data_IF_580429753380
#
_entry.id   IF_580429753380
#
_cell.length_a   1.000
_cell.length_b   1.000
_cell.length_c   1.000
_cell.angle_alpha   90.00
_cell.angle_beta   90.00
_cell.angle_gamma   90.00
#
_symmetry.space_group_name_H-M   'P 1'
#
loop_
_entity.id
_entity.type
_entity.pdbx_description
1 polymer ?
#
# COMPACT_ATOMS: atom_id res chain seq x y z
N UNK A 1 -17.66 16.65 5.64
CA UNK A 1 -18.62 16.89 3.96
C UNK A 1 -17.79 15.32 3.37
N UNK A 2 -17.58 14.29 4.05
CA UNK A 2 -16.17 13.34 4.21
C UNK A 2 -16.79 12.16 3.30
N UNK A 3 -18.04 11.64 4.20
CA UNK A 3 -18.51 10.38 3.36
C UNK A 3 -18.39 9.99 2.52
N UNK A 4 -19.13 11.19 1.20
CA UNK A 4 -19.46 11.02 0.12
C UNK A 4 -17.98 10.82 -0.60
N UNK A 5 -16.56 11.39 -0.29
CA UNK A 5 -16.05 11.38 -1.18
C UNK A 5 -14.81 9.84 -1.00
N UNK A 6 -14.79 9.81 0.47
CA UNK A 6 -14.93 8.08 0.44
C UNK A 6 -15.46 7.06 0.13
N UNK A 7 -16.67 7.11 -0.35
CA UNK A 7 -17.54 5.82 -1.04
C UNK A 7 -17.27 6.21 -2.11
N UNK A 8 -17.24 7.30 -2.84
CA UNK A 8 -16.36 7.48 -4.21
C UNK A 8 -15.27 6.67 -4.52
N UNK A 9 -13.86 6.83 -3.85
CA UNK A 9 -12.99 5.93 -3.67
C UNK A 9 -12.47 4.81 -3.99
N UNK A 10 -13.58 4.50 -2.69
CA UNK A 10 -13.80 3.26 -2.37
C UNK A 10 -14.44 2.32 -3.54
N UNK A 11 -15.31 2.98 -3.87
CA UNK A 11 -16.45 2.10 -5.36
C UNK A 11 -15.23 2.20 -6.75
N UNK A 12 -14.56 3.71 -6.88
CA UNK A 12 -13.34 3.65 -7.74
C UNK A 12 -12.32 2.17 -7.71
N UNK A 13 -11.48 2.23 -6.53
CA UNK A 13 -10.91 1.18 -6.42
C UNK A 13 -11.54 -0.14 -6.60
N UNK A 14 -12.54 -0.65 -6.04
CA UNK A 14 -13.17 -1.95 -6.11
C UNK A 14 -13.47 -2.31 -7.60
N UNK A 15 -13.71 -1.31 -8.73
CA UNK A 15 -13.69 -1.63 -9.74
C UNK A 15 -12.82 -1.63 -10.41
N UNK A 16 -11.31 -1.32 -9.82
CA UNK A 16 -10.15 -1.61 -10.54
C UNK A 16 -9.24 -2.41 -10.35
N UNK A 17 -9.14 -2.71 -8.69
CA UNK A 17 -8.60 -3.54 -8.12
C UNK A 17 -9.03 -4.77 -7.07
N UNK A 18 -10.18 -4.89 -7.45
CA UNK A 18 -10.69 -6.02 -6.32
C UNK A 18 -10.15 -6.61 -5.10
N UNK A 19 -9.54 -7.72 -6.32
CA UNK A 19 -8.65 -8.42 -4.72
C UNK A 19 -7.75 -7.62 -3.96
N UNK A 20 -7.26 -6.76 -4.42
CA UNK A 20 -6.80 -5.77 -3.82
C UNK A 20 -6.98 -5.20 -2.57
N UNK A 21 -8.46 -4.55 -2.61
CA UNK A 21 -9.24 -3.95 -1.57
C UNK A 21 -9.88 -5.53 -0.36
N UNK A 22 -10.19 -6.04 -1.28
CA UNK A 22 -10.87 -7.85 -0.67
C UNK A 22 -9.68 -8.25 0.25
N UNK A 23 -8.16 -8.15 -0.16
CA UNK A 23 -7.24 -8.11 1.09
C UNK A 23 -7.33 -7.74 2.01
N UNK A 24 -7.21 -5.98 1.58
CA UNK A 24 -6.76 -4.90 2.57
C UNK A 24 -7.98 -5.33 4.00
N UNK A 25 -9.18 -5.32 3.58
CA UNK A 25 -10.28 -5.44 4.41
C UNK A 25 -10.16 -6.93 4.95
N UNK A 26 -9.73 -8.08 4.72
CA UNK A 26 -9.64 -9.26 5.10
C UNK A 26 -8.66 -8.97 6.31
N UNK A 27 -7.75 -8.27 5.40
CA UNK A 27 -6.03 -8.60 6.71
C UNK A 27 -6.60 -7.44 7.81
N UNK A 28 -7.24 -6.56 7.98
CA UNK A 28 -7.48 -5.79 8.87
C UNK A 28 -8.48 -5.88 9.44
N UNK A 29 -9.66 -6.64 9.08
CA UNK A 29 -11.02 -6.63 9.45
C UNK A 29 -11.09 -6.36 11.05
N UNK A 30 -9.85 -7.22 12.13
CA UNK A 30 -9.80 -7.42 13.34
C UNK A 30 -9.27 -6.39 14.22
N UNK A 31 -8.75 -5.17 13.37
CA UNK A 31 -7.67 -4.00 13.54
C UNK A 31 -8.39 -2.95 13.95
N UNK A 32 -9.77 -3.00 13.73
CA UNK A 32 -10.97 -1.58 14.12
C UNK A 32 -11.01 -0.59 12.89
N UNK A 33 -11.48 0.26 13.12
CA UNK A 33 -12.84 1.11 11.61
C UNK A 33 -11.41 1.91 11.20
N UNK A 34 -10.89 2.32 12.23
CA UNK A 34 -9.78 3.57 11.80
C UNK A 34 -8.95 3.20 10.88
N UNK A 35 -8.23 2.08 11.17
CA UNK A 35 -6.81 1.11 10.94
C UNK A 35 -7.81 0.87 9.31
N UNK A 36 -8.34 0.52 9.50
CA UNK A 36 -8.84 0.51 7.81
C UNK A 36 -9.39 1.37 6.91
N UNK A 37 -9.64 2.45 7.31
CA UNK A 37 -9.93 3.58 6.84
C UNK A 37 -8.17 4.15 6.62
N UNK A 38 -7.31 4.58 7.34
CA UNK A 38 -6.09 4.60 6.92
C UNK A 38 -4.97 3.83 6.29
N UNK A 39 -5.20 2.31 6.25
CA UNK A 39 -4.83 1.75 5.17
C UNK A 39 -5.60 1.63 3.75
N UNK A 40 -7.18 1.59 3.71
CA UNK A 40 -7.76 1.96 2.51
C UNK A 40 -7.45 3.38 1.77
N UNK A 41 -7.17 4.53 2.62
CA UNK A 41 -6.69 6.00 1.99
C UNK A 41 -5.43 6.16 1.64
N UNK A 42 -4.53 5.21 2.09
CA UNK A 42 -3.11 4.90 1.66
C UNK A 42 -2.64 4.16 0.40
N UNK A 43 -3.92 3.04 0.38
CA UNK A 43 -3.76 1.61 -0.80
C UNK A 43 -4.63 3.13 -1.50
N UNK A 44 -5.50 3.48 -1.64
CA UNK A 44 -5.82 4.67 -3.05
C UNK A 44 -4.65 5.17 -3.43
N UNK A 45 -3.91 5.84 -2.74
CA UNK A 45 -3.01 6.91 -2.98
C UNK A 45 -1.51 5.85 -3.86
N UNK A 46 -1.64 4.77 -3.48
CA UNK A 46 -0.73 3.82 -4.02
C UNK A 46 -0.86 3.59 -5.54
N UNK A 47 -2.63 3.10 -5.54
CA UNK A 47 -3.03 2.94 -6.12
C UNK A 47 -3.07 4.08 -7.74
N UNK A 48 -3.00 5.09 -7.47
CA UNK A 48 -3.27 6.19 -8.46
C UNK A 48 -1.89 6.37 -8.65
N UNK A 49 -0.88 6.37 -7.86
CA UNK A 49 0.48 6.77 -8.30
C UNK A 49 1.11 5.39 -9.48
N UNK A 50 0.62 4.72 -9.51
CA UNK A 50 0.82 3.55 -10.25
C UNK A 50 -0.20 3.43 -11.73
N UNK A 51 -1.60 3.87 -11.32
CA UNK A 51 -2.29 3.72 -12.30
C UNK A 51 -1.42 5.25 -13.61
N UNK A 52 -1.04 6.41 -12.84
CA UNK A 52 -0.44 7.16 -13.49
C UNK A 52 1.02 7.00 -13.99
N UNK A 53 1.65 6.38 -13.49
CA UNK A 53 3.13 5.63 -14.24
C UNK A 53 2.41 4.57 -14.83
N UNK A 54 1.27 3.83 -15.43
CA UNK A 54 1.03 2.92 -16.25
C UNK A 54 0.43 3.79 -17.69
N UNK A 55 -0.33 4.96 -17.29
CA UNK A 55 -0.93 5.74 -18.22
C UNK A 55 0.46 6.35 -19.18
N UNK A 56 1.70 6.34 -18.43
CA UNK A 56 2.82 6.78 -19.65
C UNK A 56 3.61 5.62 -20.15
N UNK A 57 3.06 4.25 -19.94
CA UNK A 57 3.48 3.30 -21.20
C UNK A 57 2.57 2.90 -21.90
N UNK A 58 3.27 2.15 -22.88
CA UNK A 58 2.84 2.18 -24.60
C UNK A 58 1.15 1.87 -24.18
N UNK A 59 0.88 0.71 -23.34
CA UNK A 59 -0.38 -0.02 -22.91
C UNK A 59 -1.76 0.95 -21.89
N UNK A 60 -1.46 1.86 -21.23
CA UNK A 60 -1.98 2.71 -21.12
C UNK A 60 -3.13 2.78 -20.10
N UNK A 61 -2.83 1.45 -19.53
CA UNK A 61 -3.97 0.65 -18.00
C UNK A 61 -3.37 -0.09 -17.40
N UNK A 62 -3.25 -0.26 -16.44
CA UNK A 62 -2.50 -0.92 -15.40
C UNK A 62 -3.64 -2.24 -15.11
N UNK A 63 -3.13 -3.79 -15.65
CA UNK A 63 -3.47 -4.76 -14.74
C UNK A 63 -4.14 -4.59 -14.08
N UNK A 64 -5.02 -5.43 -13.93
CA UNK A 64 -5.32 -6.07 -12.87
C UNK A 64 -4.73 -6.98 -11.91
N UNK A 65 -4.83 -7.13 -10.53
CA UNK A 65 -3.79 -7.60 -9.69
C UNK A 65 -4.97 -9.29 -9.40
N UNK A 66 -3.84 -10.08 -8.86
CA UNK A 66 -4.92 -11.21 -8.84
C UNK A 66 -5.14 -12.02 -7.14
N UNK A 67 -5.79 -12.58 -6.79
CA UNK A 67 -5.83 -13.01 -5.31
C UNK A 67 -4.35 -13.76 -5.21
N UNK A 68 -3.62 -15.06 -5.81
CA UNK A 68 -2.72 -15.82 -5.73
C UNK A 68 -1.32 -15.12 -5.92
N UNK A 69 -1.36 -13.76 -6.65
CA UNK A 69 -0.27 -12.83 -6.68
C UNK A 69 -0.11 -11.91 -5.14
N UNK A 70 -1.28 -11.94 -4.89
CA UNK A 70 -1.51 -11.14 -3.27
C UNK A 70 -0.88 -12.21 -2.51
N UNK A 71 -1.36 -13.10 -1.98
CA UNK A 71 -1.01 -14.36 -1.46
C UNK A 71 0.34 -14.45 -1.71
N UNK A 72 1.23 -14.65 -2.62
CA UNK A 72 2.61 -14.61 -3.05
C UNK A 72 3.31 -13.72 -2.18
N UNK A 73 3.13 -12.45 -2.82
CA UNK A 73 3.87 -11.42 -2.23
C UNK A 73 3.80 -11.27 -0.94
N UNK A 74 2.37 -11.40 -0.24
CA UNK A 74 2.12 -11.51 1.44
C UNK A 74 2.84 -12.33 1.76
N UNK A 75 3.11 -13.46 1.59
CA UNK A 75 3.94 -14.73 2.29
C UNK A 75 5.31 -14.52 2.18
N UNK A 76 5.45 -13.64 0.64
CA UNK A 76 7.25 -13.31 0.87
C UNK A 76 7.73 -12.26 1.81
N UNK A 77 6.73 -11.62 2.01
CA UNK A 77 7.00 -9.78 2.57
C UNK A 77 6.77 -10.48 4.42
N UNK A 78 6.41 -11.43 4.85
CA UNK A 78 6.37 -11.80 6.36
C UNK A 78 7.71 -12.39 6.60
N UNK A 79 7.97 -12.99 5.53
CA UNK A 79 9.34 -14.03 5.58
C UNK A 79 10.42 -12.77 5.93
N UNK A 80 10.22 -11.38 5.82
CA UNK A 80 11.03 -10.45 5.34
C UNK A 80 11.30 -9.62 7.04
N UNK A 81 10.40 -10.03 8.11
CA UNK A 81 10.44 -9.69 9.32
C UNK A 81 10.48 -7.96 9.15
N UNK A 82 9.47 -7.32 8.40
CA UNK A 82 9.42 -6.08 8.38
C UNK A 82 8.37 -5.26 9.55
N UNK A 83 9.59 -5.12 10.13
CA UNK A 83 8.88 -3.76 11.38
C UNK A 83 9.48 -2.93 11.15
N UNK A 84 8.33 -1.44 11.46
CA UNK A 84 8.40 -0.33 11.12
C UNK A 84 9.17 -0.39 12.44
N UNK A 85 10.22 0.58 12.63
CA UNK A 85 10.30 1.17 13.99
C UNK A 85 10.28 2.63 14.45
N UNK A 86 9.61 3.46 14.99
CA UNK A 86 9.01 4.68 14.86
C UNK A 86 9.99 5.82 14.37
N UNK A 87 11.42 5.38 13.73
CA UNK A 87 11.57 6.48 12.89
C UNK A 87 12.38 6.11 11.53
N UNK A 88 11.68 7.06 10.40
CA UNK A 88 12.26 6.72 9.36
C UNK A 88 14.33 6.41 9.40
N UNK A 89 14.71 7.40 10.39
CA UNK A 89 16.46 6.80 10.42
C UNK A 89 16.56 5.34 10.49
N UNK A 90 15.88 4.75 11.93
CA UNK A 90 16.31 3.83 12.20
C UNK A 90 15.35 2.57 10.80
N UNK A 91 14.42 3.13 10.24
CA UNK A 91 14.45 1.72 9.01
C UNK A 91 15.39 2.08 8.16
N UNK A 92 15.73 3.39 7.78
CA UNK A 92 16.72 3.20 6.84
C UNK A 92 17.72 2.64 7.22
N UNK A 93 18.51 2.56 8.87
CA UNK A 93 19.19 1.87 9.23
C UNK A 93 19.12 0.57 9.54
N UNK A 94 18.37 -0.17 9.50
CA UNK A 94 17.59 -1.47 9.53
C UNK A 94 17.31 -2.26 8.61
N UNK A 95 16.89 -1.66 7.46
CA UNK A 95 16.38 -2.35 5.87
C UNK A 95 17.61 -1.76 4.67
N UNK A 96 18.53 -1.18 5.09
CA UNK A 96 19.47 -0.45 4.30
C UNK A 96 19.16 0.79 3.53
N UNK A 97 19.77 1.35 2.90
CA UNK A 97 19.39 2.67 1.81
C UNK A 97 18.27 2.08 1.05
N UNK A 98 17.12 2.52 1.02
CA UNK A 98 15.96 2.39 0.70
C UNK A 98 16.36 2.46 -1.11
N UNK A 99 17.22 2.42 -1.89
CA UNK A 99 17.60 2.38 -3.00
C UNK A 99 17.60 0.52 -3.25
N UNK A 100 17.68 -0.52 -2.03
CA UNK A 100 17.24 -1.81 -2.76
C UNK A 100 15.74 -2.41 -2.68
N UNK A 101 15.01 -1.31 -2.36
CA UNK A 101 13.45 -1.61 -2.29
C UNK A 101 12.83 -1.26 -3.31
N UNK A 102 12.24 -2.28 -3.60
CA UNK A 102 11.34 -1.80 -5.11
C UNK A 102 9.94 -0.68 -4.70
N UNK A 103 10.71 -0.03 -5.46
CA UNK A 103 9.70 1.27 -5.48
C UNK A 103 10.13 2.43 -4.07
N UNK A 104 11.30 3.20 -4.26
CA UNK A 104 11.69 3.92 -3.41
C UNK A 104 10.65 4.51 -2.14
N UNK A 105 10.66 5.62 -3.03
CA UNK A 105 9.84 6.75 -3.34
C UNK A 105 7.91 6.53 -3.05
N UNK A 106 7.61 5.59 -3.60
CA UNK A 106 6.13 4.63 -2.73
C UNK A 106 6.24 4.68 -1.36
N UNK A 107 7.39 3.20 -1.49
CA UNK A 107 7.60 3.20 0.56
C UNK A 107 7.85 4.01 1.51
N UNK A 108 8.85 4.86 0.70
CA UNK A 108 8.78 6.27 1.99
C UNK A 108 7.24 7.03 2.10
N UNK A 109 6.35 7.34 1.53
CA UNK A 109 5.21 7.80 1.22
C UNK A 109 4.78 6.97 2.38
N UNK A 110 4.56 5.59 1.98
CA UNK A 110 3.48 5.18 2.66
C UNK A 110 3.88 4.85 4.49
N UNK A 111 5.49 4.64 4.74
CA UNK A 111 5.91 4.89 5.96
C UNK A 111 5.78 6.28 6.97
N UNK A 112 5.99 7.35 5.83
CA UNK A 112 5.74 9.29 6.17
C UNK A 112 4.42 8.99 6.78
N UNK A 113 3.30 8.27 6.03
CA UNK A 113 1.97 8.17 6.03
C UNK A 113 1.50 7.59 7.25
N UNK A 114 1.84 6.66 7.44
CA UNK A 114 1.73 5.70 8.90
C UNK A 114 2.15 6.51 10.34
N UNK A 115 3.57 7.29 9.90
CA UNK A 115 4.36 7.49 10.84
C UNK A 115 3.96 9.30 11.68
N UNK A 116 2.97 10.03 10.60
CA UNK A 116 2.56 11.00 10.85
C UNK A 116 0.55 10.72 10.86
N UNK A 117 -0.07 9.76 11.07
CA UNK A 117 -1.00 9.21 11.39
C UNK A 117 -1.95 10.37 12.07
N UNK A 118 -1.18 10.25 13.52
CA UNK A 118 -1.70 11.01 14.81
C UNK A 118 -1.52 12.35 14.93
N UNK A 119 -1.11 12.97 13.61
CA UNK A 119 -0.71 14.44 12.78
C UNK A 119 -1.67 14.98 12.20
N UNK A 120 -2.02 16.08 12.45
CA UNK A 120 -2.63 17.01 10.78
C UNK A 120 -4.37 17.06 11.99
N UNK A 121 -5.41 17.58 11.10
CA UNK A 121 -6.81 18.35 11.07
C UNK A 121 -7.56 16.75 11.46
N UNK A 122 -7.51 16.01 10.82
CA UNK A 122 -8.16 14.23 11.17
C UNK A 122 -7.21 12.86 12.33
N UNK A 123 -6.59 12.97 12.83
CA UNK A 123 -5.69 12.69 13.79
C UNK A 123 -6.03 10.86 13.93
N UNK A 124 -5.48 9.94 13.16
CA UNK A 124 -5.87 8.49 13.16
C UNK A 124 -4.53 7.88 14.27
N UNK A 125 -5.00 7.72 15.46
CA UNK A 125 -4.01 7.35 16.43
C UNK A 125 -3.83 5.05 16.29
N UNK A 126 -2.51 5.40 15.67
CA UNK A 126 -2.14 4.29 15.50
C UNK A 126 -0.99 3.67 16.62
N UNK A 127 -1.49 2.22 16.85
CA UNK A 127 -0.24 1.85 17.86
C UNK A 127 0.55 1.04 16.78
N UNK A 128 1.21 0.84 17.93
CA UNK A 128 2.76 0.43 16.58
C UNK A 128 3.20 -0.56 16.04
N UNK A 129 1.71 -1.64 16.69
CA UNK A 129 1.87 -2.87 16.03
C UNK A 129 0.53 -2.68 15.24
N UNK A 130 -0.18 -1.51 15.10
CA UNK A 130 -1.14 -1.33 13.94
C UNK A 130 -0.63 -1.21 12.44
N UNK A 131 0.61 0.17 12.95
CA UNK A 131 1.70 0.85 11.95
C UNK A 131 1.98 -0.41 11.21
N UNK A 132 2.72 -1.58 12.18
CA UNK A 132 3.55 -2.49 11.58
C UNK A 132 2.31 -3.33 10.49
N UNK A 133 1.58 -3.82 11.06
CA UNK A 133 1.07 -4.39 10.28
C UNK A 133 0.16 -3.89 8.73
N UNK A 134 0.06 -2.62 9.25
CA UNK A 134 -0.39 -1.49 8.02
C UNK A 134 0.41 -1.54 7.04
N UNK A 135 1.48 -1.59 7.71
CA UNK A 135 2.89 -1.35 6.45
C UNK A 135 3.32 -2.59 5.84
N UNK A 136 2.81 -3.81 6.16
CA UNK A 136 2.92 -5.01 6.09
C UNK A 136 2.07 -5.43 4.64
N UNK A 137 0.81 -5.09 4.70
CA UNK A 137 -0.34 -4.88 4.28
C UNK A 137 -0.01 -4.11 2.77
N UNK A 138 0.14 -2.67 3.14
CA UNK A 138 0.69 -2.12 1.74
C UNK A 138 1.87 -1.98 1.65
N UNK A 139 2.93 -2.56 2.18
CA UNK A 139 3.88 -3.08 1.20
C UNK A 139 3.58 -4.38 0.16
N UNK A 140 2.82 -4.86 0.32
CA UNK A 140 2.47 -6.51 -0.50
C UNK A 140 1.85 -5.85 -1.36
N UNK A 141 0.85 -4.31 -1.44
CA UNK A 141 -0.19 -3.88 -2.53
C UNK A 141 1.30 -3.21 -3.83
N UNK A 142 2.64 -2.57 -2.93
CA UNK A 142 3.44 -2.03 -3.66
C UNK A 142 4.10 -3.03 -4.48
N UNK A 143 4.40 -4.10 -3.57
CA UNK A 143 5.34 -5.01 -4.86
C UNK A 143 4.58 -5.98 -5.64
N UNK A 144 3.07 -6.06 -5.46
CA UNK A 144 1.72 -6.65 -6.58
C UNK A 144 1.97 -5.75 -7.80
N UNK A 145 1.42 -4.57 -7.19
CA UNK A 145 1.24 -2.78 -8.39
C UNK A 145 2.82 -3.11 -8.98
N UNK A 146 3.67 -2.98 -8.57
CA UNK A 146 5.50 -2.98 -9.11
C UNK A 146 5.52 -3.88 -9.95
N UNK A 147 5.10 -5.10 -9.74
CA UNK A 147 5.12 -6.33 -10.69
C UNK A 147 4.14 -6.41 -11.73
N UNK A 148 2.99 -5.52 -11.61
CA UNK A 148 2.09 -5.80 -12.58
C UNK A 148 2.96 -4.59 -13.90
N UNK A 149 3.09 -3.67 -13.19
CA UNK A 149 4.15 -2.36 -14.18
C UNK A 149 4.88 -3.09 -14.78
N UNK A 150 5.72 -3.83 -14.28
CA UNK A 150 6.89 -4.29 -14.77
C UNK A 150 7.48 -5.70 -15.44
N UNK A 151 6.13 -6.61 -15.51
CA UNK A 151 5.44 -7.39 -16.40
C UNK A 151 5.01 -7.14 -17.39
N UNK A 152 4.78 -5.88 -17.89
CA UNK A 152 4.36 -5.18 -19.04
C UNK A 152 5.57 -4.90 -19.79
N UNK A 153 6.70 -4.14 -18.77
CA UNK A 153 7.58 -3.82 -19.88
C UNK A 153 8.57 -4.86 -20.02
N UNK A 154 8.32 -5.83 -19.78
CA UNK A 154 9.01 -7.19 -20.80
C UNK A 154 8.42 -7.56 -22.14
N UNK A 155 7.16 -7.45 -21.75
CA UNK A 155 6.51 -8.26 -23.17
C UNK A 155 6.11 -7.12 -24.07
N UNK A 156 6.65 -5.63 -24.01
CA UNK A 156 6.87 -4.74 -25.24
C UNK A 156 8.20 -4.87 -26.01
#
# INVERSE_FOLDING_TARGET
YDGVQATRQMDSLRARQPDLIEYVIVALETMGEDSLEMAIYVMFVVCSIFEQASEQTSNGALRRVTNDEVVSAHKSNQQLRLTPNASARVFHEKYGPLEQVKQPNVTRYVFEALMEADEGPDPVPLSQDQISSIYLILRTVIDVLDAALTQEAHMA
#
